data_IF_741909447682
#
_entry.id   IF_741909447682
#
_cell.length_a   1.000
_cell.length_b   1.000
_cell.length_c   1.000
_cell.angle_alpha   90.00
_cell.angle_beta   90.00
_cell.angle_gamma   90.00
#
_symmetry.space_group_name_H-M   'P 1'
#
loop_
_entity.id
_entity.type
_entity.pdbx_description
1 polymer ?
#
# COMPACT_ATOMS: atom_id res chain seq x y z
N UNK A 1 21.20 5.73 -13.58
CA UNK A 1 19.61 5.77 -13.15
C UNK A 1 19.17 7.25 -13.96
N UNK A 2 18.26 6.91 -14.30
CA UNK A 2 17.31 8.07 -14.76
C UNK A 2 16.49 9.01 -13.60
N UNK A 3 17.04 9.90 -12.73
CA UNK A 3 16.41 11.14 -12.20
C UNK A 3 14.67 11.28 -12.23
N UNK A 4 13.98 10.30 -12.51
CA UNK A 4 12.88 10.57 -12.65
C UNK A 4 11.96 10.45 -11.64
N UNK A 5 11.49 11.89 -10.94
CA UNK A 5 10.70 11.96 -9.64
C UNK A 5 9.08 11.52 -10.52
N UNK A 6 8.44 10.76 -9.82
CA UNK A 6 7.01 10.23 -9.88
C UNK A 6 6.09 11.13 -9.43
N UNK A 7 5.22 11.56 -9.99
CA UNK A 7 3.77 11.86 -9.22
C UNK A 7 3.37 11.07 -8.49
N UNK A 8 2.00 11.64 -7.62
CA UNK A 8 0.96 10.77 -7.10
C UNK A 8 0.17 10.06 -7.93
N UNK A 9 -0.26 10.98 -8.50
CA UNK A 9 -1.07 10.47 -9.79
C UNK A 9 -0.45 9.29 -11.01
N UNK A 10 0.73 10.02 -11.50
CA UNK A 10 1.61 8.39 -11.97
C UNK A 10 1.58 7.27 -11.13
N UNK A 11 1.94 7.08 -9.86
CA UNK A 11 2.17 6.02 -8.59
C UNK A 11 0.78 5.10 -9.15
N UNK A 12 -0.32 6.01 -9.09
CA UNK A 12 -1.54 5.64 -8.89
C UNK A 12 -1.55 4.52 -10.18
N UNK A 13 -1.61 5.37 -11.07
CA UNK A 13 -1.78 4.68 -13.05
C UNK A 13 -1.07 3.62 -12.64
N UNK A 14 0.45 3.40 -12.07
CA UNK A 14 1.00 2.06 -12.24
C UNK A 14 0.17 1.13 -11.74
N UNK A 15 0.05 1.63 -10.15
CA UNK A 15 -0.54 0.77 -8.88
C UNK A 15 -1.90 -0.20 -9.97
N UNK A 16 -2.96 0.53 -10.67
CA UNK A 16 -3.86 0.30 -11.65
C UNK A 16 -3.30 -1.42 -12.44
N UNK A 17 -2.04 -1.05 -13.12
CA UNK A 17 -1.49 -1.97 -13.80
C UNK A 17 -1.24 -2.78 -13.15
N UNK A 18 -0.29 -2.67 -12.10
CA UNK A 18 0.68 -3.53 -10.96
C UNK A 18 -0.87 -4.67 -10.87
N UNK A 19 -1.57 -4.04 -10.37
CA UNK A 19 -3.43 -4.58 -9.78
C UNK A 19 -3.78 -5.72 -11.20
N UNK A 20 -3.80 -5.06 -11.96
CA UNK A 20 -4.16 -6.18 -13.42
C UNK A 20 -3.37 -7.07 -13.44
N UNK A 21 -2.14 -6.51 -13.82
CA UNK A 21 -1.20 -8.11 -13.62
C UNK A 21 -1.33 -9.05 -12.80
N UNK A 22 -1.27 -8.50 -11.51
CA UNK A 22 -1.30 -9.43 -10.32
C UNK A 22 -2.46 -10.19 -10.60
N UNK A 23 -3.61 -10.10 -10.85
CA UNK A 23 -4.69 -10.79 -11.19
C UNK A 23 -5.11 -11.36 -12.31
N UNK A 24 -4.48 -11.36 -13.26
CA UNK A 24 -3.59 -11.86 -14.58
C UNK A 24 -2.84 -13.19 -14.25
N UNK A 25 -2.40 -12.94 -13.10
CA UNK A 25 -1.22 -14.22 -12.55
C UNK A 25 -2.06 -15.48 -11.95
N UNK A 26 -1.16 -16.37 -12.05
CA UNK A 26 -1.71 -18.11 -11.71
C UNK A 26 -1.41 -18.03 -9.95
N UNK A 27 -0.96 -16.51 -9.34
CA UNK A 27 -0.79 -17.08 -8.03
C UNK A 27 -2.18 -17.24 -7.03
N UNK A 28 -2.44 -17.48 -5.97
CA UNK A 28 -3.35 -17.78 -5.13
C UNK A 28 -3.89 -16.54 -4.95
N UNK A 29 -5.36 -16.06 -4.96
CA UNK A 29 -6.29 -14.90 -4.61
C UNK A 29 -5.53 -14.24 -3.39
N UNK A 30 -5.30 -15.01 -2.33
CA UNK A 30 -5.02 -14.37 -1.36
C UNK A 30 -3.65 -13.78 -1.44
N UNK A 31 -2.82 -14.14 -1.69
CA UNK A 31 -0.83 -13.89 -2.26
C UNK A 31 -1.68 -12.19 -3.05
N UNK A 32 -2.53 -12.57 -4.21
CA UNK A 32 -2.85 -11.44 -5.19
C UNK A 32 -3.25 -10.23 -4.19
N UNK A 33 -4.25 -10.70 -3.44
CA UNK A 33 -4.73 -9.21 -2.30
C UNK A 33 -3.82 -8.89 -1.40
N UNK A 34 -3.27 -9.71 -0.65
CA UNK A 34 -1.67 -9.14 0.09
C UNK A 34 -1.18 -7.91 -0.90
N UNK A 35 -0.58 -8.43 -1.79
CA UNK A 35 0.19 -7.85 -2.84
C UNK A 35 -0.65 -6.22 -3.39
N UNK A 36 -1.83 -6.33 -3.29
CA UNK A 36 -2.66 -4.91 -3.91
C UNK A 36 -2.86 -3.91 -3.05
N UNK A 37 -3.02 -4.43 -1.90
CA UNK A 37 -3.54 -4.00 -0.42
C UNK A 37 -2.37 -3.46 0.28
N UNK A 38 -1.12 -3.93 0.54
CA UNK A 38 0.12 -3.27 0.85
C UNK A 38 0.47 -2.11 -0.12
N UNK A 39 0.29 -2.44 -1.48
CA UNK A 39 0.73 -1.41 -2.09
C UNK A 39 -0.16 -0.07 -2.55
N UNK A 40 -1.43 -0.55 -2.29
CA UNK A 40 -2.61 1.24 -2.18
C UNK A 40 -1.94 1.21 -0.56
N UNK A 41 -1.90 0.61 0.44
CA UNK A 41 -1.59 1.36 1.58
C UNK A 41 -0.34 1.97 1.47
N UNK A 42 0.74 1.99 0.98
CA UNK A 42 1.70 2.72 0.29
C UNK A 42 1.29 4.40 -0.18
N UNK A 43 1.11 4.09 -0.91
CA UNK A 43 0.18 5.28 -2.06
C UNK A 43 -0.69 6.20 -1.10
N UNK A 44 -1.66 5.05 -0.28
CA UNK A 44 -2.42 6.28 0.49
C UNK A 44 -1.53 6.74 2.11
N UNK A 45 -0.57 6.32 1.93
CA UNK A 45 0.13 6.77 3.19
C UNK A 45 1.29 7.80 2.80
N UNK A 46 1.86 7.65 1.48
CA UNK A 46 2.62 8.45 0.48
C UNK A 46 1.33 9.80 0.18
N UNK A 47 0.45 9.79 0.15
CA UNK A 47 -0.64 11.01 -0.24
C UNK A 47 -1.09 11.46 1.16
N UNK A 48 -0.32 11.42 2.38
CA UNK A 48 -1.16 11.50 3.80
C UNK A 48 -2.39 10.83 4.35
N UNK A 49 -3.39 10.10 3.51
CA UNK A 49 -4.58 9.47 3.54
C UNK A 49 -4.36 8.17 4.58
N UNK A 50 -3.91 7.77 4.77
CA UNK A 50 -3.39 6.51 5.33
C UNK A 50 -2.48 7.07 6.77
N UNK A 51 -3.05 6.78 8.21
CA UNK A 51 -2.10 6.50 9.07
C UNK A 51 -1.67 4.87 9.67
N UNK A 52 -0.56 5.22 10.23
CA UNK A 52 -0.43 3.57 10.92
C UNK A 52 -1.04 3.59 11.58
N UNK A 53 -2.03 2.35 12.54
CA UNK A 53 -2.90 2.46 13.46
C UNK A 53 -1.43 2.66 15.42
N UNK A 54 -2.32 3.68 16.03
CA UNK A 54 -1.80 3.34 16.80
C UNK A 54 -1.09 1.86 17.80
N UNK A 55 -0.36 1.98 18.44
CA UNK A 55 -0.36 0.69 19.29
C UNK A 55 -1.57 0.89 20.31
N UNK A 56 -1.93 0.17 20.33
CA UNK A 56 -3.07 -0.01 21.73
C UNK A 56 -2.42 0.69 22.85
N UNK A 57 -2.94 1.49 23.38
CA UNK A 57 -2.54 1.83 24.82
C UNK A 57 -2.45 0.80 25.76
N UNK A 58 -1.42 0.43 26.16
CA UNK A 58 -0.57 -0.37 27.29
C UNK A 58 -1.28 -0.02 28.40
N UNK A 59 -2.09 -0.60 29.10
CA UNK A 59 -2.75 -0.58 30.47
C UNK A 59 -1.84 -0.52 31.36
N UNK A 60 -0.91 -0.02 31.19
CA UNK A 60 0.31 0.09 32.27
C UNK A 60 0.09 1.67 32.60
N UNK A 61 -0.52 2.04 32.95
CA UNK A 61 -0.47 3.55 34.17
C UNK A 61 -1.58 3.77 34.45
N UNK A 62 -1.72 2.52 35.65
CA UNK A 62 -2.25 2.56 37.03
C UNK A 62 -1.11 2.61 38.01
N UNK A 63 -1.14 3.33 38.70
CA UNK A 63 -0.73 3.81 40.09
C UNK A 63 -0.42 2.61 40.64
#
# INVERSE_FOLDING_TARGET
MDGRTWTAAELRSELDRYEAEAMASRLKSTTKLTYIVHARRFLDWLDGGYKFPEPPKTADEQV
#
